data_IF_405487064066
#
_entry.id   IF_405487064066
#
_cell.length_a   1.000
_cell.length_b   1.000
_cell.length_c   1.000
_cell.angle_alpha   90.00
_cell.angle_beta   90.00
_cell.angle_gamma   90.00
#
_symmetry.space_group_name_H-M   'P 1'
#
loop_
_entity.id
_entity.type
_entity.pdbx_description
1 polymer ?
#
# COMPACT_ATOMS: atom_id res chain seq x y z
N UNK A 1 -16.71 1.34 27.50
CA UNK A 1 -14.22 2.09 27.29
C UNK A 1 -13.95 1.21 28.45
N UNK A 2 -13.43 -0.03 27.91
CA UNK A 2 -12.44 -1.01 28.26
C UNK A 2 -11.47 -1.88 26.97
N UNK A 3 -11.78 -1.28 26.14
CA UNK A 3 -10.91 -1.94 25.43
C UNK A 3 -9.55 -1.11 24.88
N UNK A 4 -9.39 -0.41 25.43
CA UNK A 4 -8.20 0.57 25.41
C UNK A 4 -6.84 0.21 25.43
N UNK A 5 -6.94 -0.87 26.26
CA UNK A 5 -5.20 -1.33 26.90
C UNK A 5 -4.98 -2.73 26.92
N UNK A 6 -5.35 -3.31 26.20
CA UNK A 6 -5.19 -4.94 25.82
C UNK A 6 -3.85 -5.11 25.02
N UNK A 7 -3.72 -4.34 23.44
CA UNK A 7 -2.34 -4.49 22.96
C UNK A 7 -1.12 -3.86 24.15
N UNK A 8 -1.63 -2.48 24.48
CA UNK A 8 -0.02 -1.81 25.06
C UNK A 8 -0.10 -2.21 26.44
N UNK A 9 -0.73 -3.21 27.34
CA UNK A 9 -0.64 -3.99 28.75
C UNK A 9 0.19 -4.96 28.67
N UNK A 10 -0.26 -5.58 27.22
CA UNK A 10 0.31 -7.51 26.82
C UNK A 10 2.02 -7.09 25.98
N UNK A 11 2.16 -5.79 25.48
CA UNK A 11 3.61 -5.23 25.30
C UNK A 11 4.39 -4.60 26.39
N UNK A 12 3.89 -4.27 27.33
CA UNK A 12 4.49 -4.17 28.62
C UNK A 12 5.32 -2.80 28.05
N UNK A 13 5.12 -1.64 27.42
CA UNK A 13 5.79 -0.46 26.60
C UNK A 13 7.03 -1.04 25.78
N UNK A 14 6.62 -2.18 25.41
CA UNK A 14 7.80 -2.63 24.50
C UNK A 14 7.41 -1.71 23.09
N UNK A 15 7.73 -1.34 22.14
CA UNK A 15 7.54 -0.71 20.91
C UNK A 15 7.80 -1.74 19.56
N UNK A 16 8.12 -3.05 19.95
CA UNK A 16 8.20 -4.31 19.54
C UNK A 16 7.53 -5.45 19.43
N UNK A 17 7.29 -6.82 18.95
CA UNK A 17 6.80 -6.02 17.34
C UNK A 17 5.87 -4.58 16.96
N UNK A 18 6.16 -4.24 16.02
CA UNK A 18 5.28 -3.46 15.46
C UNK A 18 4.29 -3.59 14.84
N UNK A 19 2.61 -3.28 15.47
CA UNK A 19 1.67 -3.34 14.63
C UNK A 19 1.35 -2.55 14.15
N UNK A 20 0.79 -2.73 12.79
CA UNK A 20 -0.02 -2.06 11.84
C UNK A 20 -1.21 -2.42 11.90
N UNK A 21 -2.36 -1.60 11.56
CA UNK A 21 -3.60 -1.87 10.80
C UNK A 21 -3.58 -1.81 9.77
N UNK A 22 -3.88 -2.26 8.86
CA UNK A 22 -4.08 -1.54 7.30
C UNK A 22 -5.67 -2.08 6.80
N UNK A 23 -6.32 -1.15 6.33
CA UNK A 23 -7.42 -0.68 5.71
C UNK A 23 -7.44 -0.30 4.39
N UNK A 24 -8.60 -0.56 3.94
CA UNK A 24 -8.71 -0.17 2.02
C UNK A 24 -9.81 1.08 2.19
N UNK A 25 -9.62 2.54 1.31
CA UNK A 25 -10.22 3.36 1.48
C UNK A 25 -11.61 3.24 0.88
N UNK A 26 -12.69 3.17 1.61
CA UNK A 26 -14.10 3.28 0.98
C UNK A 26 -14.68 4.96 1.20
N UNK A 27 -14.53 4.94 2.60
CA UNK A 27 -15.20 5.76 2.80
C UNK A 27 -14.50 7.33 3.69
N UNK A 28 -14.93 7.99 4.02
CA UNK A 28 -14.10 9.02 4.76
C UNK A 28 -13.91 8.41 6.21
N UNK A 29 -15.37 8.47 6.53
CA UNK A 29 -15.74 7.93 8.11
C UNK A 29 -15.20 6.43 8.53
N UNK A 30 -15.21 5.67 7.82
CA UNK A 30 -14.50 4.74 8.08
C UNK A 30 -12.99 4.57 7.85
N UNK A 31 -12.39 5.40 7.03
CA UNK A 31 -10.97 5.64 7.48
C UNK A 31 -10.61 6.44 8.81
N UNK A 32 -11.10 7.59 9.25
CA UNK A 32 -11.05 8.23 10.59
C UNK A 32 -11.15 7.65 11.71
N UNK A 33 -12.20 6.66 11.67
CA UNK A 33 -12.86 5.65 12.76
C UNK A 33 -11.43 4.64 13.07
N UNK A 34 -11.08 4.18 11.84
CA UNK A 34 -10.16 3.01 12.29
C UNK A 34 -8.72 3.69 12.31
N UNK A 35 -8.37 5.54 12.30
CA UNK A 35 -7.33 5.90 12.88
C UNK A 35 -6.97 6.29 14.45
N UNK A 36 -8.89 6.40 14.68
CA UNK A 36 -9.12 6.48 16.17
C UNK A 36 -9.08 5.24 17.47
N UNK A 37 -9.68 4.03 16.05
CA UNK A 37 -9.56 3.07 17.04
C UNK A 37 -8.27 2.50 16.95
N UNK A 38 -7.47 2.28 16.08
CA UNK A 38 -5.61 2.04 16.12
C UNK A 38 -4.91 3.07 17.35
N UNK A 39 -5.46 4.26 17.23
CA UNK A 39 -4.34 4.97 18.40
C UNK A 39 -4.83 4.62 19.94
N UNK A 40 -6.25 3.91 19.95
CA UNK A 40 -7.00 3.61 21.31
C UNK A 40 -6.70 1.97 21.18
N UNK A 41 -6.20 0.87 20.48
CA UNK A 41 -6.04 -0.07 20.98
C UNK A 41 -4.50 -0.28 21.03
N UNK A 42 -3.44 0.78 20.91
CA UNK A 42 -2.42 0.87 21.23
C UNK A 42 -1.25 0.60 20.00
N UNK A 43 -1.88 0.57 18.84
CA UNK A 43 -1.15 -0.03 17.23
C UNK A 43 0.19 1.29 16.82
N UNK A 44 0.91 1.01 16.93
CA UNK A 44 2.13 1.91 15.78
C UNK A 44 2.30 2.65 14.27
N UNK A 45 1.24 1.95 14.24
CA UNK A 45 1.01 2.38 12.45
C UNK A 45 -0.61 1.99 11.60
N UNK A 46 -1.12 2.88 11.12
CA UNK A 46 -2.89 2.58 10.01
C UNK A 46 -1.77 2.78 8.33
N UNK A 47 -2.11 1.78 7.79
CA UNK A 47 -1.85 1.94 6.24
C UNK A 47 -3.17 2.11 5.90
N UNK A 48 -3.29 3.47 5.19
CA UNK A 48 -4.56 3.53 4.67
C UNK A 48 -4.45 3.02 2.88
N UNK A 49 -4.56 2.04 2.74
CA UNK A 49 -4.56 1.49 1.18
C UNK A 49 -5.83 1.86 -0.02
N UNK A 50 -5.17 2.71 -1.08
CA UNK A 50 -6.22 3.12 -1.81
C UNK A 50 -7.04 1.76 -2.85
N UNK A 51 -8.33 1.75 -3.09
CA UNK A 51 -8.70 1.11 -3.31
C UNK A 51 -8.25 1.13 -5.14
N UNK A 52 -7.63 0.01 -5.93
CA UNK A 52 -7.45 -0.04 -7.10
C UNK A 52 -9.09 -0.31 -8.02
N UNK A 53 -9.28 0.18 -8.45
CA UNK A 53 -10.27 0.11 -9.56
C UNK A 53 -10.34 -0.43 -10.74
N UNK A 54 -9.44 -1.04 -10.98
CA UNK A 54 -9.35 -1.27 -12.35
C UNK A 54 -10.10 -1.72 -12.97
N UNK A 55 -10.63 -1.12 -14.37
CA UNK A 55 -11.73 -1.30 -15.22
C UNK A 55 -12.75 -0.63 -15.09
N UNK A 56 -13.20 -0.08 -13.58
CA UNK A 56 -14.91 0.49 -13.52
C UNK A 56 -15.91 -0.59 -13.30
N UNK A 57 -15.24 -1.68 -13.14
CA UNK A 57 -16.15 -3.13 -12.74
C UNK A 57 -16.65 -3.56 -11.60
N UNK A 58 -16.54 -2.80 -10.75
CA UNK A 58 -16.81 -2.77 -9.05
C UNK A 58 -18.06 -1.91 -8.62
N UNK A 59 -18.75 -2.18 -8.10
CA UNK A 59 -19.70 -1.11 -7.43
C UNK A 59 -19.28 -0.61 -6.17
N UNK A 60 -17.96 -0.71 -5.95
CA UNK A 60 -17.49 -0.53 -4.72
C UNK A 60 -16.69 0.97 -4.68
N UNK A 61 -17.60 1.43 -3.79
CA UNK A 61 -17.35 3.28 -3.60
C UNK A 61 -15.80 3.53 -3.46
N UNK A 62 -14.56 4.27 -3.81
CA UNK A 62 -14.20 4.78 -3.87
C UNK A 62 -13.92 6.12 -3.49
N UNK A 63 -13.57 7.43 -2.63
CA UNK A 63 -13.16 8.64 -2.37
C UNK A 63 -12.57 9.04 -3.86
N UNK A 64 -13.04 10.26 -4.17
CA UNK A 64 -12.34 11.11 -5.37
C UNK A 64 -10.51 10.98 -4.60
N UNK A 65 -10.12 11.58 -5.39
CA UNK A 65 -8.84 12.30 -5.12
C UNK A 65 -8.78 13.40 -3.73
N UNK A 66 -9.70 14.38 -4.48
CA UNK A 66 -10.01 15.29 -3.56
C UNK A 66 -10.32 15.20 -2.05
N UNK A 67 -11.26 14.00 -1.86
CA UNK A 67 -11.57 13.53 -0.80
C UNK A 67 -10.47 12.51 -0.39
N UNK A 68 -9.54 11.34 -0.96
CA UNK A 68 -8.25 11.21 -0.41
C UNK A 68 -7.75 12.10 0.34
N UNK A 69 -7.04 13.11 -0.41
CA UNK A 69 -6.13 14.04 0.38
C UNK A 69 -6.63 15.09 1.34
N UNK A 70 -7.71 15.28 1.69
CA UNK A 70 -8.59 15.06 2.59
C UNK A 70 -8.15 14.40 4.13
N UNK A 71 -8.72 13.28 3.47
CA UNK A 71 -8.88 12.17 4.32
C UNK A 71 -7.29 11.74 4.75
N UNK A 72 -6.29 12.31 4.01
CA UNK A 72 -4.89 12.10 4.16
C UNK A 72 -4.44 12.98 5.67
N UNK A 73 -4.72 14.02 5.63
CA UNK A 73 -4.66 15.44 6.22
C UNK A 73 -5.30 15.12 7.40
N UNK A 74 -6.74 14.74 7.54
CA UNK A 74 -7.28 14.54 8.72
C UNK A 74 -6.61 13.32 9.74
N UNK A 75 -7.07 12.18 8.99
CA UNK A 75 -5.83 11.35 9.44
C UNK A 75 -4.54 11.13 10.31
N UNK A 76 -3.99 12.64 9.55
CA UNK A 76 -2.34 12.82 10.00
C UNK A 76 -2.74 13.57 11.34
N UNK A 77 -3.76 14.64 11.33
CA UNK A 77 -4.01 15.51 12.52
C UNK A 77 -4.93 14.91 13.55
N UNK A 78 -5.23 13.41 13.47
CA UNK A 78 -6.03 12.51 14.61
C UNK A 78 -4.69 11.52 14.99
N UNK A 79 -4.08 11.13 14.34
CA UNK A 79 -2.83 10.34 14.92
C UNK A 79 -1.53 10.91 15.20
N UNK A 80 -1.65 12.21 15.27
CA UNK A 80 -0.77 13.30 16.01
C UNK A 80 -0.85 13.27 17.39
N UNK A 81 -2.06 12.93 17.81
CA UNK A 81 -2.95 12.66 19.56
C UNK A 81 -2.28 11.37 20.61
N UNK A 82 -2.24 10.55 19.17
CA UNK A 82 -1.78 9.11 19.86
C UNK A 82 -0.33 8.47 19.42
N UNK A 83 0.41 9.49 18.90
CA UNK A 83 1.47 9.15 18.23
C UNK A 83 1.73 8.21 17.44
N UNK A 84 0.87 8.20 16.46
CA UNK A 84 0.29 7.05 15.16
C UNK A 84 0.91 7.20 13.97
N UNK A 85 1.74 6.78 13.49
CA UNK A 85 2.03 6.92 12.05
C UNK A 85 0.86 6.39 11.06
N UNK A 86 0.85 7.64 10.27
CA UNK A 86 0.14 7.11 9.04
C UNK A 86 0.83 7.12 7.71
N UNK A 87 1.04 6.08 6.87
CA UNK A 87 1.31 5.56 5.75
C UNK A 87 0.01 5.25 4.69
N UNK A 88 0.20 5.23 3.27
CA UNK A 88 -0.49 4.94 2.07
C UNK A 88 0.03 4.06 1.20
N UNK A 89 -0.05 4.08 0.02
CA UNK A 89 0.60 3.14 -1.35
C UNK A 89 1.30 3.89 -1.65
N UNK A 90 1.62 5.63 -1.06
CA UNK A 90 3.18 6.09 -1.62
C UNK A 90 3.79 6.57 -0.40
N UNK A 91 3.53 6.85 1.01
CA UNK A 91 4.00 6.73 1.06
C UNK A 91 4.54 5.84 2.60
N UNK A 92 5.50 4.75 2.31
CA UNK A 92 5.79 3.56 3.50
C UNK A 92 7.30 3.95 3.98
N UNK A 93 7.19 5.07 4.80
CA UNK A 93 8.99 4.89 5.60
C UNK A 93 8.72 5.36 7.07
N UNK A 94 9.81 4.61 8.00
CA UNK A 94 9.45 4.95 9.21
C UNK A 94 9.97 6.28 9.90
N UNK A 95 10.68 6.75 9.16
CA UNK A 95 11.69 8.42 9.28
C UNK A 95 10.55 9.28 8.98
N UNK A 96 10.43 10.03 9.81
CA UNK A 96 9.94 11.52 9.29
C UNK A 96 10.52 12.27 8.43
N UNK A 97 11.33 12.24 8.86
CA UNK A 97 12.88 13.34 7.94
C UNK A 97 12.53 12.85 6.04
N UNK A 98 13.12 11.15 5.98
CA UNK A 98 13.18 10.79 4.76
C UNK A 98 11.84 9.84 3.90
N UNK A 99 10.62 10.59 4.93
CA UNK A 99 9.37 10.69 4.43
C UNK A 99 8.90 11.72 3.82
N UNK A 100 9.55 13.13 4.28
CA UNK A 100 9.52 14.39 3.50
C UNK A 100 9.98 14.08 2.38
N UNK A 101 11.24 13.83 2.12
CA UNK A 101 11.97 13.88 1.16
C UNK A 101 11.97 12.42 0.23
N UNK A 102 11.21 11.63 0.58
CA UNK A 102 10.51 10.97 -0.66
C UNK A 102 9.48 11.54 -0.93
N UNK A 103 8.32 11.73 -0.44
CA UNK A 103 7.14 12.87 -0.86
C UNK A 103 7.61 13.73 -2.00
N UNK A 104 8.93 14.24 -1.91
CA UNK A 104 9.29 15.67 -2.50
C UNK A 104 9.83 14.66 -3.65
N UNK A 105 10.99 13.56 -3.60
CA UNK A 105 11.65 12.80 -4.50
C UNK A 105 10.42 11.66 -5.79
N UNK A 106 9.79 11.72 -4.91
CA UNK A 106 8.20 10.60 -5.42
C UNK A 106 8.57 10.70 -6.95
N UNK A 107 8.12 11.73 -8.05
CA UNK A 107 7.23 11.99 -8.68
C UNK A 107 9.01 11.32 -9.88
N UNK A 108 10.39 11.91 -9.24
CA UNK A 108 11.63 11.11 -10.11
C UNK A 108 11.66 9.86 -9.87
N UNK A 109 11.78 9.24 -8.16
CA UNK A 109 11.57 7.92 -8.25
C UNK A 109 10.83 6.94 -9.28
N UNK A 110 9.79 7.46 -9.02
CA UNK A 110 8.35 6.59 -9.73
C UNK A 110 8.60 6.90 -11.37
N UNK A 111 9.70 7.29 -11.59
CA UNK A 111 9.62 7.66 -13.18
C UNK A 111 8.39 8.89 -14.12
N UNK A 112 8.48 9.48 -12.77
CA UNK A 112 7.14 10.06 -13.31
C UNK A 112 5.55 9.35 -13.97
N UNK A 113 5.49 8.27 -13.25
CA UNK A 113 4.28 7.28 -13.46
C UNK A 113 4.56 6.85 -14.45
N UNK A 114 5.49 6.10 -15.30
CA UNK A 114 6.04 5.34 -16.41
C UNK A 114 5.67 4.06 -16.03
N UNK A 115 6.14 3.73 -14.56
CA UNK A 115 6.39 2.32 -14.35
C UNK A 115 6.05 2.52 -12.61
N UNK A 116 5.14 1.26 -12.65
CA UNK A 116 4.74 0.78 -11.19
C UNK A 116 6.53 0.59 -10.60
N UNK A 117 6.77 0.46 -9.14
CA UNK A 117 7.87 0.00 -8.47
C UNK A 117 7.86 -1.41 -8.06
N UNK A 118 6.33 -2.09 -7.75
CA UNK A 118 6.15 -2.54 -7.35
C UNK A 118 6.95 -4.28 -7.65
N UNK A 119 6.59 -4.35 -8.99
CA UNK A 119 7.14 -5.52 -10.07
C UNK A 119 9.29 -5.59 -10.02
N UNK A 120 9.88 -4.35 -9.33
CA UNK A 120 10.96 -4.40 -9.21
C UNK A 120 11.51 -5.10 -7.72
N UNK A 121 10.17 -4.47 -6.64
CA UNK A 121 10.48 -4.56 -4.88
C UNK A 121 9.92 -6.02 -4.79
N UNK A 122 8.80 -6.63 -5.26
CA UNK A 122 8.56 -7.42 -5.17
C UNK A 122 7.89 -8.61 -5.71
N UNK A 123 8.19 -10.36 -5.39
CA UNK A 123 7.71 -11.15 -6.17
C UNK A 123 6.32 -11.94 -5.13
N UNK A 124 5.35 -11.77 -5.36
CA UNK A 124 3.83 -12.38 -4.95
C UNK A 124 4.42 -14.09 -5.31
N UNK A 125 3.78 -14.94 -3.94
CA UNK A 125 3.72 -16.87 -4.39
C UNK A 125 2.68 -16.90 -3.88
N UNK A 126 2.03 -17.69 -4.47
CA UNK A 126 0.33 -17.89 -4.20
C UNK A 126 0.39 -19.42 -3.40
N UNK A 127 -0.87 -20.36 -3.09
CA UNK A 127 -0.73 -21.45 -2.33
C UNK A 127 -0.03 -22.40 -3.02
N UNK A 128 -0.27 -21.73 -4.81
CA UNK A 128 0.03 -23.71 -5.64
C UNK A 128 1.77 -23.16 -5.85
N UNK A 129 2.14 -22.43 -4.99
CA UNK A 129 4.12 -22.08 -5.45
C UNK A 129 3.75 -20.75 -7.02
N UNK A 130 2.74 -20.69 -7.52
CA UNK A 130 3.08 -19.65 -8.92
C UNK A 130 3.78 -18.60 -8.31
N UNK A 131 4.69 -17.93 -9.09
CA UNK A 131 4.62 -16.37 -8.78
C UNK A 131 3.83 -15.41 -9.86
N UNK A 132 3.49 -14.40 -9.27
CA UNK A 132 3.27 -13.53 -9.70
C UNK A 132 3.73 -11.88 -9.29
N UNK A 133 4.39 -10.96 -10.36
CA UNK A 133 4.80 -9.76 -10.45
C UNK A 133 4.00 -8.99 -9.38
N UNK A 134 2.42 -8.65 -8.99
CA UNK A 134 1.82 -7.83 -8.33
C UNK A 134 0.83 -8.74 -7.46
N UNK A 135 0.37 -8.61 -6.30
CA UNK A 135 -0.75 -9.47 -5.70
C UNK A 135 -2.23 -9.39 -6.40
N UNK A 136 -2.17 -7.68 -7.20
CA UNK A 136 -3.69 -7.25 -7.66
C UNK A 136 -3.81 -8.23 -9.05
N UNK A 137 -2.25 -9.11 -9.95
CA UNK A 137 -2.21 -9.83 -11.31
C UNK A 137 -2.51 -11.50 -10.49
N UNK A 138 -2.95 -12.28 -9.83
CA UNK A 138 -3.01 -12.66 -9.05
C UNK A 138 -2.41 -14.46 -10.07
N UNK A 139 -3.17 -14.13 -11.69
CA UNK A 139 -3.33 -15.17 -12.36
C UNK A 139 -2.07 -14.58 -13.71
N UNK A 140 -1.22 -13.62 -13.36
CA UNK A 140 -0.24 -13.49 -14.33
C UNK A 140 1.32 -14.10 -13.73
N UNK A 141 1.17 -15.73 -14.08
CA UNK A 141 2.37 -16.03 -13.70
C UNK A 141 3.52 -15.83 -14.66
N UNK A 142 4.47 -15.68 -13.75
CA UNK A 142 5.99 -15.13 -13.84
C UNK A 142 7.20 -16.52 -13.71
N UNK A 143 6.56 -17.46 -13.16
CA UNK A 143 7.07 -18.52 -12.67
C UNK A 143 6.63 -19.65 -11.82
N UNK A 144 6.84 -20.65 -11.26
CA UNK A 144 6.79 -21.61 -10.16
C UNK A 144 8.12 -21.95 -9.09
N UNK A 145 7.61 -21.72 -7.73
CA UNK A 145 9.01 -22.06 -6.66
C UNK A 145 9.18 -23.60 -6.92
N UNK A 146 8.09 -24.38 -7.16
CA UNK A 146 7.94 -25.96 -7.18
C UNK A 146 8.71 -26.44 -8.16
N UNK A 147 9.14 -25.31 -9.31
CA UNK A 147 9.63 -26.12 -10.52
C UNK A 147 11.32 -25.01 -10.83
N UNK A 148 11.21 -23.60 -10.28
CA UNK A 148 12.46 -22.96 -10.17
C UNK A 148 12.53 -22.28 -8.97
N UNK A 149 13.70 -22.15 -8.92
CA UNK A 149 14.71 -20.88 -7.79
C UNK A 149 13.85 -19.74 -7.99
N UNK A 150 13.58 -18.96 -6.34
CA UNK A 150 12.95 -17.43 -7.07
C UNK A 150 13.95 -16.69 -7.21
N UNK A 151 15.78 -17.07 -7.43
CA UNK A 151 16.81 -16.46 -8.42
C UNK A 151 16.44 -16.57 -9.58
N UNK A 152 16.29 -17.51 -10.32
CA UNK A 152 15.94 -18.07 -11.84
C UNK A 152 14.17 -17.25 -12.10
N UNK A 153 13.34 -17.17 -11.31
CA UNK A 153 12.25 -16.55 -11.68
C UNK A 153 12.41 -14.62 -11.44
N UNK A 154 12.89 -14.53 -10.86
CA UNK A 154 13.39 -13.31 -10.72
C UNK A 154 14.00 -12.50 -11.93
N UNK A 155 15.25 -13.42 -12.33
CA UNK A 155 15.80 -12.65 -13.18
C UNK A 155 15.60 -13.34 -14.55
N UNK A 156 14.12 -14.18 -14.43
CA UNK A 156 13.75 -15.12 -15.86
C UNK A 156 13.10 -14.34 -16.93
N UNK A 157 13.14 -14.75 -17.75
CA UNK A 157 12.92 -13.82 -19.17
C UNK A 157 11.19 -13.63 -19.23
N UNK A 158 10.59 -14.02 -17.97
CA UNK A 158 8.96 -13.52 -18.07
C UNK A 158 8.92 -12.05 -17.07
N UNK A 159 9.91 -12.46 -15.67
CA UNK A 159 9.89 -11.01 -15.31
C UNK A 159 10.76 -10.05 -15.83
N UNK A 160 11.33 -10.06 -16.51
CA UNK A 160 11.97 -9.18 -17.42
C UNK A 160 10.89 -8.49 -18.33
N UNK A 161 10.46 -9.34 -19.02
CA UNK A 161 9.54 -9.40 -20.05
C UNK A 161 7.78 -7.79 -19.54
N UNK A 162 7.68 -8.59 -18.15
CA UNK A 162 6.63 -8.12 -17.85
C UNK A 162 6.99 -6.49 -17.14
N UNK A 163 7.74 -6.22 -16.41
CA UNK A 163 9.14 -5.31 -16.34
C UNK A 163 8.88 -4.15 -17.59
N UNK A 164 9.47 -4.77 -18.06
CA UNK A 164 9.38 -3.64 -19.83
C UNK A 164 8.30 -3.63 -19.80
N UNK A 165 7.48 -4.59 -19.76
CA UNK A 165 5.91 -3.93 -20.83
C UNK A 165 4.70 -4.04 -19.99
N UNK A 166 5.17 -3.76 -18.76
CA UNK A 166 4.08 -3.94 -17.68
C UNK A 166 3.05 -2.95 -17.96
N UNK A 167 2.99 -1.65 -18.83
CA UNK A 167 2.09 -1.05 -19.36
C UNK A 167 0.82 -2.14 -20.12
N UNK A 168 0.94 -2.84 -20.85
CA UNK A 168 0.56 -3.43 -21.66
C UNK A 168 -0.62 -4.35 -20.47
N UNK A 169 -0.13 -4.74 -19.41
CA UNK A 169 -1.21 -5.78 -18.40
C UNK A 169 -1.37 -4.69 -17.26
N UNK A 170 -0.76 -3.20 -16.89
CA UNK A 170 -1.52 -2.35 -15.70
C UNK A 170 -1.61 -1.10 -16.08
N UNK A 171 -1.46 -0.87 -17.32
CA UNK A 171 -1.58 0.68 -18.38
C UNK A 171 -3.17 1.36 -17.34
N UNK A 172 -4.13 0.86 -17.20
CA UNK A 172 -5.25 0.91 -16.08
C UNK A 172 -4.83 1.50 -15.15
N UNK A 173 -3.62 0.66 -14.12
CA UNK A 173 -4.07 0.55 -12.68
C UNK A 173 -3.90 1.63 -11.81
N UNK A 174 -4.92 2.08 -11.13
CA UNK A 174 -4.10 3.50 -10.36
C UNK A 174 -3.70 3.58 -8.89
N UNK A 175 -4.01 1.90 -8.61
CA UNK A 175 -3.29 1.79 -6.93
C UNK A 175 -1.79 2.75 -6.82
N UNK A 176 -0.95 2.73 -7.68
CA UNK A 176 0.36 3.36 -7.65
C UNK A 176 0.99 4.31 -8.26
N UNK A 177 -0.35 5.28 -9.59
CA UNK A 177 0.04 5.97 -10.56
C UNK A 177 -0.70 7.89 -10.16
N UNK A 178 0.37 8.30 -10.08
CA UNK A 178 -0.24 10.06 -9.76
C UNK A 178 -0.83 10.68 -10.71
N UNK A 179 -0.50 10.48 -12.08
CA UNK A 179 -1.37 10.31 -13.29
C UNK A 179 -2.56 10.30 -13.68
N UNK A 180 -3.12 9.34 -13.11
CA UNK A 180 -4.54 8.37 -12.97
C UNK A 180 -5.04 9.52 -11.68
N UNK A 181 -4.67 10.34 -11.15
CA UNK A 181 -5.51 10.95 -10.02
C UNK A 181 -5.81 12.57 -10.58
N UNK A 182 -4.94 12.83 -11.89
CA UNK A 182 -5.55 14.29 -12.50
C UNK A 182 -6.62 13.82 -13.79
N UNK A 183 -7.25 12.52 -13.93
CA UNK A 183 -8.36 12.73 -14.78
C UNK A 183 -9.55 13.07 -14.31
N UNK A 184 -10.36 14.22 -14.59
CA UNK A 184 -11.54 15.10 -14.21
C UNK A 184 -12.54 14.19 -15.06
#
# INVERSE_FOLDING_TARGET
MIYTIILMKYRGGKTRPSVTIQITMHDKRQCLDTIRFAGEVGADRVYLVRLNNPLGNSDFKRPSLEEELEIYKEAEEIAKKYGLQVDNNYTAFDNGLLRLLYKRLRPIMYRFDKYCPKPYDYLYINIDGKATPCCDLPRYEVGNILKQSIDEIWHGENMHYFREHQNDVCGNCDALRLKHINIG
#
